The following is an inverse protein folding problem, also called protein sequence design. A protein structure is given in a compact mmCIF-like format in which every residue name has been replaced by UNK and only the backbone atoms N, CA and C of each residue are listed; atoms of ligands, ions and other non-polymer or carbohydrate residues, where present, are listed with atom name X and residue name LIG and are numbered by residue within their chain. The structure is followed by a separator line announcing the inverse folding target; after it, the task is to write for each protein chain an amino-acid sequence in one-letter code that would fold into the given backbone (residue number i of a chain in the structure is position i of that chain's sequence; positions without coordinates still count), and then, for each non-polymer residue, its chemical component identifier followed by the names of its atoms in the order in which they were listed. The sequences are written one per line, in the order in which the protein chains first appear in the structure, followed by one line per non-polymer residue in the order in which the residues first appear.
data_IF_956490842982
#
_entry.id   IF_956490842982
#
_cell.length_a   1.000
_cell.length_b   1.000
_cell.length_c   1.000
_cell.angle_alpha   90.00
_cell.angle_beta   90.00
_cell.angle_gamma   90.00
#
_symmetry.space_group_name_H-M   'P 1'
#
loop_
_entity.id
_entity.type
_entity.pdbx_description
1 polymer ?
#
# COMPACT_ATOMS: atom_id res chain seq x y z
N UNK A 1 50.55 -21.86 32.78
CA UNK A 1 50.54 -22.11 31.54
C UNK A 1 51.80 -21.22 30.79
N UNK A 2 52.99 -22.44 30.03
CA UNK A 2 53.88 -22.02 29.46
C UNK A 2 53.97 -21.50 27.98
N UNK A 3 54.74 -21.07 28.12
CA UNK A 3 54.58 -20.43 26.44
C UNK A 3 55.19 -21.19 25.16
N UNK A 4 55.37 -22.68 25.97
CA UNK A 4 55.91 -23.76 25.07
C UNK A 4 54.37 -24.62 25.09
N UNK A 5 53.20 -24.60 25.88
CA UNK A 5 52.50 -25.22 25.80
C UNK A 5 51.31 -24.27 24.91
N UNK A 6 51.73 -23.08 25.13
CA UNK A 6 50.71 -22.67 23.63
C UNK A 6 50.70 -23.04 22.46
N UNK A 7 52.32 -22.53 22.32
CA UNK A 7 52.68 -22.64 20.98
C UNK A 7 52.34 -23.91 19.99
N UNK A 8 52.20 -25.16 21.43
CA UNK A 8 52.22 -26.16 20.97
C UNK A 8 50.46 -26.94 20.43
N UNK A 9 49.57 -26.24 21.65
CA UNK A 9 48.19 -25.81 21.59
C UNK A 9 47.53 -25.12 19.79
N UNK A 10 48.16 -23.97 19.67
CA UNK A 10 48.16 -23.00 18.39
C UNK A 10 48.54 -23.70 17.07
N UNK A 11 49.32 -24.62 17.16
CA UNK A 11 50.20 -25.30 15.85
C UNK A 11 49.07 -26.83 15.84
N UNK A 12 48.33 -26.73 16.20
CA UNK A 12 47.05 -27.72 16.46
C UNK A 12 46.81 -27.86 15.04
N UNK A 13 46.00 -28.14 13.70
CA UNK A 13 45.58 -27.83 12.93
C UNK A 13 43.78 -27.54 13.34
N UNK A 14 43.40 -28.03 14.47
CA UNK A 14 42.18 -28.07 14.66
C UNK A 14 41.92 -26.51 15.07
N UNK A 15 42.35 -25.99 16.02
CA UNK A 15 42.80 -24.97 16.83
C UNK A 15 43.38 -24.09 16.27
N UNK A 16 44.06 -24.37 15.22
CA UNK A 16 43.97 -22.83 13.98
C UNK A 16 43.06 -23.23 12.99
N UNK A 17 42.59 -23.54 12.73
CA UNK A 17 41.08 -23.58 12.06
C UNK A 17 39.79 -22.94 12.91
N UNK A 18 39.99 -23.23 13.73
CA UNK A 18 39.08 -22.63 15.20
C UNK A 18 39.63 -21.22 15.14
N UNK A 19 40.67 -20.67 15.34
CA UNK A 19 41.07 -19.30 15.13
C UNK A 19 40.95 -18.15 13.98
N UNK A 20 40.91 -19.00 13.35
CA UNK A 20 40.75 -18.51 12.19
C UNK A 20 38.75 -18.13 11.58
N UNK A 21 37.95 -19.24 11.87
CA UNK A 21 37.03 -19.17 11.77
C UNK A 21 36.86 -17.65 13.06
N UNK A 22 36.52 -17.99 14.02
CA UNK A 22 36.25 -16.98 14.96
C UNK A 22 36.77 -15.59 14.65
N UNK A 23 38.31 -15.36 13.41
CA UNK A 23 38.36 -14.02 13.69
C UNK A 23 37.76 -13.60 12.10
N UNK A 24 37.13 -14.72 11.27
CA UNK A 24 36.60 -14.71 9.93
C UNK A 24 35.21 -14.26 10.89
N UNK A 25 34.53 -14.66 11.75
CA UNK A 25 33.01 -14.20 12.35
C UNK A 25 33.52 -12.65 12.93
N UNK A 26 34.22 -12.53 13.71
CA UNK A 26 34.27 -11.52 13.83
C UNK A 26 34.51 -10.23 13.50
N UNK A 27 35.13 -10.42 11.84
CA UNK A 27 35.41 -9.61 10.69
C UNK A 27 33.66 -9.28 9.96
N UNK A 28 32.81 -11.05 10.07
CA UNK A 28 31.50 -10.73 9.55
C UNK A 28 30.24 -9.48 10.37
N UNK A 29 30.33 -10.00 11.73
CA UNK A 29 29.97 -9.52 12.55
C UNK A 29 30.13 -7.70 12.53
N UNK A 30 31.34 -7.47 12.22
CA UNK A 30 32.16 -5.89 11.95
C UNK A 30 31.61 -4.96 13.36
N UNK A 31 31.82 -5.30 14.23
CA UNK A 31 31.94 -4.77 15.73
C UNK A 31 32.24 -3.61 15.20
N UNK A 32 31.97 -2.26 15.46
CA UNK A 32 32.57 -0.45 15.88
C UNK A 32 31.99 -0.22 16.41
N UNK A 33 32.40 1.14 16.99
CA UNK A 33 31.94 2.63 17.90
C UNK A 33 31.41 3.17 16.87
N UNK A 34 30.51 4.00 16.93
CA UNK A 34 29.58 4.92 16.19
C UNK A 34 29.59 5.87 16.87
N UNK A 35 29.61 7.23 15.87
CA UNK A 35 29.78 8.59 16.49
C UNK A 35 29.11 8.98 18.12
N UNK A 36 28.55 7.96 18.76
CA UNK A 36 27.84 8.39 19.88
C UNK A 36 28.78 7.68 21.11
N UNK A 37 29.58 7.20 20.33
CA UNK A 37 30.75 5.94 21.47
C UNK A 37 30.21 5.02 21.67
N UNK A 38 28.98 3.79 21.44
CA UNK A 38 28.32 2.68 21.65
C UNK A 38 28.62 1.85 20.34
N UNK A 39 28.58 0.34 21.07
CA UNK A 39 29.50 -0.73 20.16
C UNK A 39 27.98 -1.36 18.99
N UNK A 40 28.08 -0.61 18.43
CA UNK A 40 27.25 -0.95 16.93
C UNK A 40 28.03 -2.22 16.11
N UNK A 41 26.93 -3.03 15.86
CA UNK A 41 27.52 -4.32 14.52
C UNK A 41 26.66 -3.90 13.02
N UNK A 42 27.19 -4.97 12.39
CA UNK A 42 26.35 -4.78 10.77
C UNK A 42 25.42 -5.73 11.29
N UNK A 43 25.16 -6.09 12.18
CA UNK A 43 23.86 -7.31 12.38
C UNK A 43 22.25 -6.90 11.57
N UNK A 44 21.44 -6.89 10.86
CA UNK A 44 20.52 -6.61 11.05
C UNK A 44 19.31 -7.64 11.77
N UNK A 45 19.11 -6.77 13.11
CA UNK A 45 18.38 -7.69 13.75
C UNK A 45 16.90 -7.25 13.60
N UNK A 46 15.85 -8.68 13.73
CA UNK A 46 14.39 -8.85 13.39
C UNK A 46 13.64 -8.00 14.25
N UNK A 47 12.23 -8.04 13.78
CA UNK A 47 11.25 -7.15 14.91
C UNK A 47 11.13 -7.32 16.02
N UNK A 48 11.27 -8.76 16.12
CA UNK A 48 11.37 -9.42 18.02
C UNK A 48 12.81 -8.45 18.69
N UNK A 49 13.31 -8.01 18.41
CA UNK A 49 14.54 -7.77 18.99
C UNK A 49 14.52 -5.57 19.15
N UNK A 50 14.07 -5.10 17.70
CA UNK A 50 14.06 -3.97 17.30
C UNK A 50 12.49 -3.26 17.83
N UNK A 51 11.89 -3.55 18.67
CA UNK A 51 10.69 -3.42 18.91
C UNK A 51 9.59 -2.83 17.82
N UNK A 52 9.07 -3.44 17.10
CA UNK A 52 8.37 -3.40 15.60
C UNK A 52 6.97 -3.84 15.70
N UNK A 53 6.11 -3.18 15.11
CA UNK A 53 4.68 -3.72 14.81
C UNK A 53 4.46 -3.98 13.10
N UNK A 54 3.63 -5.03 13.58
CA UNK A 54 3.71 -5.67 12.26
C UNK A 54 1.88 -5.66 11.89
N UNK A 55 1.31 -5.33 10.90
CA UNK A 55 -0.40 -4.92 10.95
C UNK A 55 -0.15 -6.12 9.37
N UNK A 56 -1.57 -7.01 9.16
CA UNK A 56 -1.82 -7.99 8.19
C UNK A 56 -3.24 -7.33 8.39
N UNK A 57 -3.44 -6.55 6.61
CA UNK A 57 -4.18 -6.33 6.19
C UNK A 57 -5.05 -7.13 5.06
N UNK A 58 -5.87 -7.71 4.84
CA UNK A 58 -7.23 -8.42 3.94
C UNK A 58 -7.53 -7.51 2.83
N UNK A 59 -7.13 -7.67 1.53
CA UNK A 59 -8.11 -7.23 0.62
C UNK A 59 -9.39 -7.27 0.47
N UNK A 60 -10.68 -6.34 1.05
CA UNK A 60 -11.92 -6.98 0.48
C UNK A 60 -12.11 -7.28 -1.01
N UNK A 61 -11.85 -7.20 -2.00
CA UNK A 61 -11.77 -8.20 -2.98
C UNK A 61 -12.16 -9.13 -3.93
N UNK A 62 -12.54 -9.73 -4.87
CA UNK A 62 -12.64 -11.04 -5.25
C UNK A 62 -12.49 -11.22 -6.52
N UNK A 63 -11.24 -12.36 -6.82
CA UNK A 63 -10.99 -12.56 -8.23
C UNK A 63 -11.37 -13.80 -8.87
N UNK A 64 -12.55 -13.96 -9.94
CA UNK A 64 -13.07 -14.49 -10.23
C UNK A 64 -12.69 -15.10 -12.02
N UNK A 65 -12.25 -16.60 -12.34
CA UNK A 65 -12.57 -16.94 -13.74
C UNK A 65 -14.08 -16.70 -13.91
N UNK A 66 -14.34 -16.31 -15.39
CA UNK A 66 -15.28 -16.47 -15.75
C UNK A 66 -15.41 -17.39 -17.30
N UNK A 67 -16.47 -17.52 -17.80
CA UNK A 67 -16.75 -17.86 -19.04
C UNK A 67 -18.13 -17.25 -19.35
N UNK A 68 -18.34 -16.26 -20.58
CA UNK A 68 -19.40 -16.17 -21.27
C UNK A 68 -19.33 -16.29 -23.04
N UNK A 69 -20.51 -15.98 -23.65
CA UNK A 69 -20.63 -15.70 -24.66
C UNK A 69 -21.26 -14.13 -25.22
N UNK A 70 -21.46 -13.71 -24.28
CA UNK A 70 -21.35 -12.35 -24.27
C UNK A 70 -20.47 -11.35 -24.45
N UNK A 71 -20.64 -10.36 -25.17
CA UNK A 71 -19.64 -9.14 -25.45
C UNK A 71 -19.28 -8.62 -24.18
N UNK A 72 -17.98 -8.50 -23.99
CA UNK A 72 -17.13 -8.67 -22.59
C UNK A 72 -17.34 -7.25 -21.88
N UNK A 73 -17.20 -6.13 -22.82
CA UNK A 73 -17.59 -4.85 -22.10
C UNK A 73 -19.06 -4.69 -21.93
N UNK A 74 -20.17 -5.17 -22.35
CA UNK A 74 -21.17 -5.10 -22.06
C UNK A 74 -21.63 -6.09 -21.00
N UNK A 75 -20.92 -6.93 -20.68
CA UNK A 75 -20.76 -7.88 -19.63
C UNK A 75 -20.29 -7.54 -18.50
N UNK A 76 -18.98 -7.05 -18.37
CA UNK A 76 -18.67 -6.17 -17.44
C UNK A 76 -19.50 -5.23 -16.72
N UNK A 77 -20.04 -4.17 -17.48
CA UNK A 77 -20.68 -3.18 -17.26
C UNK A 77 -21.67 -3.40 -16.73
N UNK A 78 -22.84 -4.76 -16.93
CA UNK A 78 -23.99 -5.36 -16.85
C UNK A 78 -23.76 -5.68 -14.96
N UNK A 79 -22.36 -5.90 -14.89
CA UNK A 79 -21.79 -6.97 -13.31
C UNK A 79 -21.39 -5.75 -12.38
N UNK A 80 -21.30 -4.89 -13.16
CA UNK A 80 -20.70 -3.40 -12.01
C UNK A 80 -22.21 -2.94 -11.51
N UNK A 81 -23.20 -2.94 -12.49
CA UNK A 81 -24.54 -2.19 -11.78
C UNK A 81 -25.05 -3.21 -11.02
N UNK A 82 -24.90 -4.28 -11.46
CA UNK A 82 -25.78 -5.11 -10.45
C UNK A 82 -25.15 -5.47 -9.02
N UNK A 83 -23.74 -5.33 -9.13
CA UNK A 83 -23.11 -5.63 -7.76
C UNK A 83 -22.96 -4.18 -7.20
N UNK A 84 -23.09 -3.56 -7.17
CA UNK A 84 -22.80 -1.65 -7.11
C UNK A 84 -21.25 -1.88 -6.67
N UNK A 85 -20.65 -1.86 -7.48
CA UNK A 85 -18.76 -2.49 -7.26
C UNK A 85 -18.11 -1.90 -8.29
N UNK A 86 -17.30 -1.63 -8.13
CA UNK A 86 -16.09 -1.41 -9.67
C UNK A 86 -15.57 -3.16 -9.94
N UNK A 87 -15.75 -3.35 -11.28
CA UNK A 87 -15.28 -4.59 -12.23
C UNK A 87 -14.35 -4.46 -12.87
N UNK A 88 -13.16 -5.11 -12.79
CA UNK A 88 -12.29 -4.41 -13.97
C UNK A 88 -11.74 -5.84 -14.66
N UNK A 89 -11.72 -5.69 -15.73
CA UNK A 89 -11.00 -7.19 -16.59
C UNK A 89 -9.48 -7.41 -16.51
N UNK A 90 -8.95 -8.32 -15.63
CA UNK A 90 -7.71 -8.61 -15.71
C UNK A 90 -7.43 -9.23 -16.97
N UNK A 91 -8.02 -10.07 -17.70
CA UNK A 91 -7.61 -10.60 -19.04
C UNK A 91 -9.31 -11.22 -19.61
N UNK A 92 -8.91 -11.87 -20.65
CA UNK A 92 -10.11 -12.58 -21.41
C UNK A 92 -10.86 -13.50 -20.52
N UNK A 93 -10.81 -14.04 -19.45
CA UNK A 93 -10.96 -14.78 -18.76
C UNK A 93 -10.99 -14.75 -16.93
N UNK A 94 -10.38 -13.65 -16.93
CA UNK A 94 -10.43 -13.50 -15.14
C UNK A 94 -10.96 -11.53 -15.14
N UNK A 95 -11.93 -11.57 -13.78
CA UNK A 95 -12.54 -10.35 -13.50
C UNK A 95 -12.08 -10.60 -12.09
N UNK A 96 -11.38 -8.91 -11.50
CA UNK A 96 -11.36 -8.33 -10.20
C UNK A 96 -12.56 -7.44 -9.96
N UNK A 97 -13.39 -8.34 -8.80
CA UNK A 97 -14.48 -7.19 -8.34
C UNK A 97 -14.04 -6.58 -7.12
N UNK A 98 -14.23 -5.04 -7.45
CA UNK A 98 -13.65 -4.39 -5.90
C UNK A 98 -14.35 -4.30 -4.38
N UNK A 99 -15.05 -5.75 -4.60
CA UNK A 99 -15.86 -6.00 -3.05
C UNK A 99 -15.91 -7.23 -2.86
N UNK A 100 -15.73 -8.10 -1.38
CA UNK A 100 -15.98 -9.10 -1.17
C UNK A 100 -17.29 -9.58 -1.19
N UNK A 101 -17.95 -10.39 -1.66
CA UNK A 101 -19.26 -11.24 -2.07
C UNK A 101 -18.95 -12.60 -2.23
N UNK A 102 -19.74 -13.80 -1.38
CA UNK A 102 -19.87 -15.03 -1.20
C UNK A 102 -19.73 -15.74 -2.75
N UNK A 103 -18.99 -16.68 -2.87
CA UNK A 103 -19.10 -17.43 -4.19
C UNK A 103 -20.84 -17.63 -4.86
N UNK A 104 -21.36 -18.37 -3.57
CA UNK A 104 -22.68 -18.26 -4.00
C UNK A 104 -23.54 -17.29 -4.78
N UNK A 105 -23.63 -15.93 -4.16
CA UNK A 105 -24.25 -14.56 -4.72
C UNK A 105 -23.68 -14.00 -6.00
N UNK A 106 -21.97 -14.42 -6.39
CA UNK A 106 -21.71 -14.29 -7.54
C UNK A 106 -22.31 -15.05 -8.64
N UNK A 107 -22.36 -16.41 -8.39
CA UNK A 107 -22.66 -17.52 -9.42
C UNK A 107 -24.02 -17.24 -9.49
N UNK A 108 -25.03 -16.76 -8.83
CA UNK A 108 -26.46 -16.52 -9.03
C UNK A 108 -26.51 -15.12 -10.26
N UNK A 109 -25.71 -13.81 -9.91
CA UNK A 109 -25.05 -12.92 -10.90
C UNK A 109 -24.84 -13.06 -11.90
N UNK A 110 -24.02 -13.84 -11.87
CA UNK A 110 -22.99 -14.04 -13.22
C UNK A 110 -23.81 -15.31 -14.14
N UNK A 111 -24.62 -15.85 -13.27
CA UNK A 111 -25.87 -16.59 -14.22
C UNK A 111 -27.01 -15.58 -15.09
N UNK A 112 -27.55 -14.90 -14.18
CA UNK A 112 -28.26 -13.95 -14.74
C UNK A 112 -27.90 -13.46 -15.19
N UNK A 113 -26.84 -12.61 -15.72
CA UNK A 113 -26.00 -11.69 -16.16
C UNK A 113 -25.26 -13.23 -17.61
N UNK A 114 -25.90 -13.82 -17.81
CA UNK A 114 -25.14 -15.01 -18.80
C UNK A 114 -23.60 -15.49 -19.37
N UNK A 115 -23.33 -15.69 -17.97
CA UNK A 115 -22.02 -15.95 -17.64
C UNK A 115 -22.23 -17.05 -17.06
N UNK A 116 -20.96 -17.64 -16.35
CA UNK A 116 -20.33 -18.65 -15.55
C UNK A 116 -19.11 -18.62 -14.59
N UNK A 117 -19.33 -18.49 -13.59
CA UNK A 117 -18.03 -18.83 -12.55
C UNK A 117 -17.27 -20.03 -12.55
N UNK A 118 -16.10 -19.70 -13.44
CA UNK A 118 -14.95 -21.15 -13.42
C UNK A 118 -13.82 -21.38 -12.26
N UNK A 119 -13.85 -19.53 -11.66
CA UNK A 119 -12.72 -20.02 -10.63
C UNK A 119 -13.22 -18.85 -9.57
N UNK A 120 -12.68 -19.45 -8.08
CA UNK A 120 -13.34 -17.98 -7.09
C UNK A 120 -12.04 -17.90 -6.44
N UNK A 121 -11.52 -16.90 -6.06
CA UNK A 121 -10.05 -16.40 -5.09
C UNK A 121 -10.35 -15.10 -4.54
N UNK A 122 -10.55 -15.13 -2.85
CA UNK A 122 -10.58 -14.24 -2.43
C UNK A 122 -9.26 -13.68 -2.55
N UNK A 123 -9.58 -12.05 -2.86
CA UNK A 123 -8.50 -11.02 -2.87
C UNK A 123 -7.88 -10.37 -4.13
N UNK A 124 -6.99 -9.82 -4.63
CA UNK A 124 -6.89 -8.89 -5.97
C UNK A 124 -5.78 -9.23 -6.25
N UNK A 125 -6.01 -9.09 -8.15
CA UNK A 125 -4.62 -9.34 -9.32
C UNK A 125 -3.37 -8.78 -7.90
N UNK A 126 -2.58 -9.73 -8.81
CA UNK A 126 -0.74 -9.30 -8.83
C UNK A 126 -0.67 -7.80 -8.80
N UNK A 127 -1.72 -7.16 -9.83
CA UNK A 127 -1.36 -5.81 -10.62
C UNK A 127 -1.91 -4.61 -9.40
N UNK A 128 -3.17 -4.93 -8.98
CA UNK A 128 -3.51 -4.32 -8.12
C UNK A 128 -2.72 -4.44 -6.64
N UNK A 129 -2.22 -5.24 -6.72
CA UNK A 129 -1.46 -5.64 -5.21
C UNK A 129 -0.69 -5.24 -4.91
N UNK A 130 0.30 -5.29 -6.23
CA UNK A 130 1.74 -4.32 -6.50
C UNK A 130 1.49 -2.51 -6.53
N UNK A 131 0.10 -1.89 -7.05
CA UNK A 131 -0.42 -1.05 -6.72
C UNK A 131 -0.76 -0.50 -5.33
N UNK A 132 -1.24 -1.35 -4.86
CA UNK A 132 -1.26 -1.10 -3.20
C UNK A 132 -0.80 -1.08 -2.42
N UNK A 133 0.70 -2.23 -2.56
CA UNK A 133 1.94 -2.17 -1.77
C UNK A 133 2.87 -0.62 -2.56
N UNK A 134 2.93 -0.35 -3.70
CA UNK A 134 3.47 1.16 -3.95
C UNK A 134 2.85 2.39 -3.12
N UNK A 135 1.56 2.22 -3.03
CA UNK A 135 0.54 3.14 -2.57
C UNK A 135 0.87 3.61 -1.06
N UNK A 136 0.96 1.99 -0.51
CA UNK A 136 1.03 1.87 0.87
C UNK A 136 2.86 1.99 1.50
N UNK A 137 3.47 2.13 0.56
CA UNK A 137 5.31 2.33 0.71
C UNK A 137 5.25 4.02 0.70
N UNK A 138 4.80 4.45 -0.46
CA UNK A 138 4.82 5.62 -0.29
C UNK A 138 4.26 6.48 0.90
N UNK A 139 3.05 6.24 1.34
CA UNK A 139 2.41 6.85 2.43
C UNK A 139 3.26 6.47 3.64
N UNK A 140 3.85 5.61 3.70
CA UNK A 140 4.54 4.88 5.55
C UNK A 140 5.59 6.24 5.26
N UNK A 141 6.49 6.36 3.67
CA UNK A 141 7.86 6.98 3.86
C UNK A 141 7.35 8.30 3.71
N UNK A 142 6.14 9.11 4.14
CA UNK A 142 5.81 9.99 4.02
C UNK A 142 5.87 10.56 5.91
N UNK A 143 5.52 9.45 6.44
CA UNK A 143 5.05 9.61 8.13
C UNK A 143 6.27 9.40 8.54
N UNK A 144 7.57 9.95 8.02
CA UNK A 144 9.00 9.74 8.18
C UNK A 144 9.71 8.51 8.78
N UNK A 145 9.00 7.66 8.47
CA UNK A 145 9.23 6.07 8.92
C UNK A 145 10.46 5.49 7.86
N UNK A 146 11.57 5.58 7.80
CA UNK A 146 12.59 5.43 7.16
C UNK A 146 12.28 3.64 6.93
N UNK A 147 12.24 2.91 7.44
CA UNK A 147 12.47 1.00 7.60
C UNK A 147 11.30 0.49 7.65
N UNK A 148 9.82 0.80 6.92
CA UNK A 148 8.21 0.00 6.73
C UNK A 148 8.94 -1.08 5.41
N UNK A 149 8.40 -2.22 5.61
CA UNK A 149 8.29 -3.10 4.80
C UNK A 149 7.29 -3.37 4.47
N UNK A 150 6.60 -3.37 3.29
CA UNK A 150 4.88 -3.39 2.93
C UNK A 150 5.33 -4.95 1.91
N UNK A 151 4.49 -6.05 2.16
CA UNK A 151 4.74 -7.66 1.83
C UNK A 151 3.09 -8.06 1.24
N UNK A 152 3.15 -8.41 0.12
CA UNK A 152 1.83 -8.41 -0.71
C UNK A 152 2.12 -10.31 -0.30
N UNK A 153 1.02 -11.01 0.17
CA UNK A 153 0.37 -12.28 0.43
C UNK A 153 0.18 -13.21 -0.89
N UNK A 154 1.03 -13.17 -1.74
CA UNK A 154 0.69 -14.01 -3.32
C UNK A 154 0.58 -15.10 -3.44
N UNK A 155 -0.94 -16.04 -3.62
CA UNK A 155 -1.00 -17.55 -4.08
C UNK A 155 -0.76 -18.04 -4.92
N UNK A 156 -0.72 -19.28 -5.86
CA UNK A 156 0.13 -19.87 -6.74
C UNK A 156 -0.91 -19.56 -7.64
N UNK A 157 -1.96 -19.16 -7.53
CA UNK A 157 -3.13 -18.45 -8.82
C UNK A 157 -3.04 -16.59 -9.10
N UNK A 158 -1.48 -16.45 -8.73
CA UNK A 158 -1.60 -14.83 -8.57
C UNK A 158 -2.49 -14.07 -7.82
N UNK A 159 -2.92 -14.46 -6.99
CA UNK A 159 -3.98 -13.02 -6.26
C UNK A 159 -3.68 -13.41 -4.91
N UNK A 160 -3.31 -12.51 -4.68
CA UNK A 160 -2.78 -11.60 -3.18
C UNK A 160 -4.20 -11.34 -2.23
N UNK A 161 -4.29 -12.02 -1.21
CA UNK A 161 -5.37 -11.96 -0.35
C UNK A 161 -5.15 -10.93 0.80
N UNK A 162 -3.41 -11.10 1.35
CA UNK A 162 -3.27 -10.26 2.54
C UNK A 162 -1.91 -9.17 1.81
N UNK A 163 -1.67 -8.02 2.70
CA UNK A 163 -0.98 -7.39 2.56
C UNK A 163 -0.26 -7.42 4.62
N UNK A 164 0.85 -7.01 4.40
CA UNK A 164 1.73 -7.40 5.54
C UNK A 164 2.65 -6.01 5.43
N UNK A 165 2.37 -5.05 6.54
CA UNK A 165 3.01 -4.29 6.72
C UNK A 165 4.34 -4.33 8.30
N UNK A 166 5.71 -3.88 7.93
CA UNK A 166 6.10 -4.02 8.79
C UNK A 166 6.93 -2.72 8.97
N UNK A 167 6.91 -2.21 10.85
CA UNK A 167 7.01 -0.80 10.99
C UNK A 167 8.19 -1.23 12.12
N UNK A 168 9.87 -0.35 12.06
CA UNK A 168 10.24 -0.57 13.01
C UNK A 168 10.12 0.69 13.63
N UNK A 169 10.39 0.64 15.10
CA UNK A 169 10.07 2.00 16.05
C UNK A 169 8.69 2.55 16.11
N UNK A 170 7.65 2.23 15.85
CA UNK A 170 6.46 2.37 15.93
C UNK A 170 5.93 1.63 17.11
N UNK A 171 4.94 1.67 17.59
CA UNK A 171 3.66 0.82 18.01
C UNK A 171 2.47 0.92 17.30
N UNK A 172 1.63 -0.55 17.69
CA UNK A 172 0.33 -0.87 16.88
C UNK A 172 -0.31 0.13 16.65
N UNK A 173 -0.87 1.31 17.22
CA UNK A 173 -2.04 1.80 17.78
C UNK A 173 -1.65 3.58 16.38
N UNK A 174 -0.06 3.81 16.44
CA UNK A 174 0.64 4.53 15.43
C UNK A 174 0.48 4.12 14.19
N UNK A 175 0.68 2.49 14.28
CA UNK A 175 0.48 2.11 13.22
C UNK A 175 -0.80 1.83 11.61
N UNK A 176 -1.36 1.27 13.26
CA UNK A 176 -3.16 1.73 12.73
C UNK A 176 -3.83 2.95 12.20
N UNK A 177 -2.90 4.06 13.00
CA UNK A 177 -3.64 4.91 12.38
C UNK A 177 -3.06 5.50 10.95
N UNK A 178 -2.05 4.94 10.50
CA UNK A 178 -0.95 5.22 9.45
C UNK A 178 -1.13 4.32 8.08
N UNK A 179 -1.97 3.32 8.55
CA UNK A 179 -2.19 2.13 7.32
C UNK A 179 -3.65 2.35 7.55
N UNK A 180 -4.55 2.12 8.55
CA UNK A 180 -5.84 1.91 7.86
C UNK A 180 -6.96 3.08 8.03
N UNK A 181 -6.41 3.94 7.55
CA UNK A 181 -7.51 4.99 6.52
C UNK A 181 -7.18 4.59 5.15
N UNK A 182 -8.30 4.33 4.58
CA UNK A 182 -8.45 4.51 3.23
C UNK A 182 -8.61 5.72 2.83
N UNK A 183 -7.49 6.09 2.35
CA UNK A 183 -7.42 7.99 1.76
C UNK A 183 -8.32 8.36 0.44
N UNK A 184 -9.82 8.02 0.85
CA UNK A 184 -10.12 8.11 -0.38
C UNK A 184 -10.96 10.02 -0.07
N UNK A 185 -10.18 10.76 -0.83
CA UNK A 185 -10.14 12.15 -1.31
C UNK A 185 -11.21 12.60 -2.45
N UNK A 186 -12.13 13.32 -2.08
CA UNK A 186 -13.39 13.64 -3.23
C UNK A 186 -13.16 15.22 -3.15
N UNK A 187 -13.14 16.05 -4.03
CA UNK A 187 -13.78 17.39 -4.11
C UNK A 187 -15.08 17.49 -4.72
N UNK A 188 -15.81 18.03 -3.39
CA UNK A 188 -17.20 18.36 -4.50
C UNK A 188 -17.81 19.73 -4.43
N UNK A 189 -18.21 20.41 -5.60
CA UNK A 189 -19.08 21.40 -5.45
C UNK A 189 -20.80 21.45 -4.97
N UNK A 190 -20.99 22.17 -3.90
CA UNK A 190 -21.99 22.85 -3.36
C UNK A 190 -22.76 22.86 -4.96
N UNK A 191 -24.43 22.49 -4.96
CA UNK A 191 -24.97 23.59 -6.08
C UNK A 191 -25.83 24.16 -5.64
N UNK A 192 -27.63 24.14 -5.67
CA UNK A 192 -28.08 25.04 -5.28
C UNK A 192 -28.96 24.29 -3.85
N UNK A 193 -28.90 24.68 -2.58
CA UNK A 193 -29.08 23.99 -1.57
C UNK A 193 -27.91 23.53 -1.09
N UNK A 194 -28.47 22.54 -0.20
CA UNK A 194 -27.48 21.67 0.88
C UNK A 194 -26.81 20.43 -0.49
N UNK A 195 -27.43 20.27 -1.66
CA UNK A 195 -26.90 19.52 -2.51
C UNK A 195 -25.46 19.16 -2.95
N UNK A 196 -25.02 18.47 -3.34
CA UNK A 196 -23.48 18.39 -3.86
C UNK A 196 -22.68 17.80 -5.04
N UNK A 197 -22.41 17.76 -5.94
CA UNK A 197 -22.21 17.04 -7.37
C UNK A 197 -20.44 16.85 -7.12
N UNK A 198 -20.28 15.48 -6.72
CA UNK A 198 -18.85 15.07 -6.94
C UNK A 198 -18.08 15.53 -8.27
N UNK A 199 -16.63 16.30 -8.48
CA UNK A 199 -16.38 17.03 -9.01
C UNK A 199 -14.76 16.31 -9.56
N UNK A 200 -14.05 15.79 -8.34
CA UNK A 200 -12.90 14.97 -8.78
C UNK A 200 -12.81 14.19 -7.40
N UNK A 201 -12.36 12.94 -8.09
CA UNK A 201 -11.67 11.90 -7.13
C UNK A 201 -9.92 12.32 -6.69
N UNK A 202 -9.65 11.48 -5.69
CA UNK A 202 -8.00 11.80 -5.39
C UNK A 202 -7.54 10.77 -6.43
N UNK A 203 -7.68 10.17 -7.36
CA UNK A 203 -7.25 9.08 -8.77
C UNK A 203 -6.37 10.63 -9.57
N UNK A 204 -7.01 12.10 -9.50
CA UNK A 204 -6.86 13.08 -10.16
C UNK A 204 -6.09 14.21 -9.06
N UNK A 205 -4.99 13.56 -8.30
CA UNK A 205 -4.29 14.35 -7.54
C UNK A 205 -2.51 13.86 -8.01
N UNK A 206 -1.95 14.59 -8.32
CA UNK A 206 -0.64 14.36 -9.03
C UNK A 206 0.36 14.24 -7.23
N UNK A 207 -0.20 15.05 -6.51
CA UNK A 207 0.65 14.99 -5.20
C UNK A 207 0.19 15.50 -4.01
N UNK A 208 -0.27 15.39 -3.02
CA UNK A 208 -0.22 16.31 -1.48
C UNK A 208 1.05 16.74 -1.19
N UNK A 209 1.41 18.32 -0.92
CA UNK A 209 2.72 18.39 -0.56
C UNK A 209 2.37 18.19 1.22
N UNK A 210 3.67 18.33 1.70
CA UNK A 210 3.55 18.36 3.55
C UNK A 210 2.77 20.23 3.66
N UNK A 211 2.22 19.36 4.80
CA UNK A 211 1.26 20.83 5.15
C UNK A 211 2.30 21.69 5.54
N UNK A 212 2.04 22.93 4.63
CA UNK A 212 2.60 24.02 4.80
C UNK A 212 2.01 25.24 5.01
N UNK A 213 2.43 26.41 5.93
CA UNK A 213 1.79 27.97 6.30
C UNK A 213 2.43 28.45 5.40
N UNK A 214 0.97 29.27 4.64
CA UNK A 214 1.18 30.57 3.54
C UNK A 214 0.31 31.56 4.32
N UNK A 215 0.84 32.76 4.93
CA UNK A 215 2.47 32.60 4.59
C UNK A 215 2.88 32.54 5.81
N UNK A 216 4.02 32.41 6.16
CA UNK A 216 4.79 31.83 6.89
C UNK A 216 5.09 32.79 8.06
N UNK A 217 4.58 31.76 9.43
CA UNK A 217 4.47 32.65 10.76
C UNK A 217 2.81 33.04 11.25
N UNK A 218 2.11 32.21 10.22
CA UNK A 218 0.67 32.63 10.93
C UNK A 218 0.19 31.20 10.90
N UNK A 219 -1.12 31.53 11.54
CA UNK A 219 -1.74 30.25 12.39
C UNK A 219 -2.44 29.53 11.29
N UNK A 220 -1.99 29.96 10.18
CA UNK A 220 -2.80 28.88 8.69
C UNK A 220 -1.80 27.98 8.48
N UNK A 221 -2.28 26.64 8.60
CA UNK A 221 -1.89 25.35 7.96
C UNK A 221 -2.54 25.15 6.97
N UNK A 222 -2.13 24.91 5.66
CA UNK A 222 -3.22 23.96 4.64
C UNK A 222 -2.00 23.26 3.49
N UNK A 223 -2.74 21.99 3.45
CA UNK A 223 -2.13 21.39 2.55
C UNK A 223 -2.12 21.82 0.56
N UNK A 224 -1.00 21.95 0.16
CA UNK A 224 -1.00 22.15 -1.29
C UNK A 224 -1.50 20.86 -2.27
N UNK A 225 -1.94 20.94 -3.52
CA UNK A 225 -2.50 19.77 -3.61
C UNK A 225 -2.51 20.50 -5.16
N UNK A 226 -1.83 19.62 -6.18
CA UNK A 226 -1.76 19.39 -7.45
C UNK A 226 -2.77 18.42 -7.88
N UNK A 227 -3.46 19.53 -8.86
CA UNK A 227 -3.93 18.75 -10.03
C UNK A 227 -3.71 18.52 -11.41
N UNK A 228 -3.73 17.42 -12.29
CA UNK A 228 -3.32 17.46 -13.55
C UNK A 228 -4.12 18.61 -14.51
N UNK A 229 -3.83 18.57 -15.46
CA UNK A 229 -4.55 19.88 -16.79
C UNK A 229 -6.20 19.11 -16.62
N UNK A 230 -6.71 18.28 -16.83
CA UNK A 230 -7.25 17.30 -16.81
C UNK A 230 -8.36 17.54 -15.36
N UNK A 231 -7.98 17.47 -14.50
CA UNK A 231 -8.25 17.71 -12.97
C UNK A 231 -8.72 19.29 -12.77
N UNK A 232 -7.78 20.02 -13.38
CA UNK A 232 -8.06 21.74 -13.60
C UNK A 232 -9.12 22.05 -14.18
N UNK A 233 -9.24 21.43 -15.31
CA UNK A 233 -10.76 21.85 -16.38
C UNK A 233 -12.04 21.26 -15.80
N UNK A 234 -11.73 19.90 -15.17
CA UNK A 234 -12.90 19.39 -14.12
C UNK A 234 -13.31 20.35 -13.00
N UNK A 235 -12.34 20.95 -12.76
CA UNK A 235 -12.62 22.26 -11.39
C UNK A 235 -13.31 23.55 -12.28
N UNK A 236 -12.71 23.82 -13.07
CA UNK A 236 -13.35 24.97 -13.79
C UNK A 236 -14.68 24.95 -14.57
N UNK A 237 -15.51 23.79 -14.69
CA UNK A 237 -16.16 24.03 -15.47
C UNK A 237 -17.92 24.33 -14.44
N UNK A 238 -17.88 23.35 -12.89
CA UNK A 238 -19.28 23.80 -12.03
C UNK A 238 -19.08 24.70 -11.85
N UNK A 239 -18.15 25.75 -11.63
CA UNK A 239 -18.56 26.79 -11.40
C UNK A 239 -19.13 27.71 -12.48
N UNK A 240 -18.80 27.52 -14.06
CA UNK A 240 -19.55 28.68 -14.84
C UNK A 240 -20.75 28.05 -15.07
N UNK A 241 -21.19 26.80 -14.76
CA UNK A 241 -22.66 26.57 -14.56
C UNK A 241 -23.45 26.67 -13.81
N UNK A 242 -23.19 26.87 -12.18
CA UNK A 242 -23.56 26.86 -11.29
C UNK A 242 -23.91 28.15 -10.30
N UNK A 243 -22.77 29.45 -11.36
CA UNK A 243 -22.89 30.69 -11.64
C UNK A 243 -22.38 31.52 -10.24
N UNK A 244 -20.78 30.76 -9.54
CA UNK A 244 -20.26 31.64 -8.73
C UNK A 244 -18.83 32.61 -9.34
N UNK A 245 -19.40 32.20 -10.49
CA UNK A 245 -18.27 33.29 -11.19
C UNK A 245 -19.02 34.26 -12.23
N UNK A 246 -19.99 34.52 -11.69
CA UNK A 246 -21.27 35.40 -12.73
C UNK A 246 -21.53 36.36 -11.97
N UNK A 247 -21.70 36.42 -10.87
CA UNK A 247 -22.27 37.47 -9.58
C UNK A 247 -21.26 37.62 -8.82
N UNK A 248 -20.28 38.70 -8.80
CA UNK A 248 -19.53 38.97 -7.23
C UNK A 248 -20.07 40.40 -6.78
N UNK A 249 -21.33 39.85 -6.21
CA UNK A 249 -21.87 40.78 -4.98
C UNK A 249 -22.51 39.66 -3.79
N UNK A 250 -21.07 39.76 -3.10
CA UNK A 250 -21.41 40.10 -1.06
C UNK A 250 -19.78 40.24 -0.92
#
# INVERSE_FOLDING_TARGET
MNAVDLKAMVSDWRVALLIVLVVLSLIAIGPHFDSEGNLATNLQYGLDLQQGAWIQLEFKAVVVGFDTDRDLNGFVTELSEKLDTEVELIDATHLEIRKAIPQAELEQVFADAGGKVTTYSPGVSRKTAETAKLILENKINSFGTKDAKVQTLTGLNNVARYVRIELAGVDMRQAQAIVGNQGKFEIRIQTVGNETEPVLFGDAITSGQNPSQEPPGRDKWGVGVTLPETGAAACQHPPIRHGPTSHPEH
#
